data_IF_229904808420
#
_entry.id   IF_229904808420
#
_cell.length_a   1.000
_cell.length_b   1.000
_cell.length_c   1.000
_cell.angle_alpha   90.00
_cell.angle_beta   90.00
_cell.angle_gamma   90.00
#
_symmetry.space_group_name_H-M   'P 1'
#
loop_
_entity.id
_entity.type
_entity.pdbx_description
1 polymer ?
#
# COMPACT_ATOMS: atom_id res chain seq x y z
N UNK A 1 -10.21 13.41 32.31
CA UNK A 1 -8.84 12.81 31.92
C UNK A 1 -8.80 12.03 30.56
N UNK A 2 -8.36 12.92 29.59
CA UNK A 2 -7.75 12.11 28.31
C UNK A 2 -7.29 10.66 28.38
N UNK A 3 -7.86 9.91 28.38
CA UNK A 3 -7.70 8.43 27.70
C UNK A 3 -7.23 8.23 26.81
N UNK A 4 -5.58 8.70 26.09
CA UNK A 4 -5.08 9.01 25.24
C UNK A 4 -5.00 7.05 24.55
N UNK A 5 -5.78 6.47 23.65
CA UNK A 5 -5.89 4.86 23.26
C UNK A 5 -4.73 4.81 22.87
N UNK A 6 -3.88 4.11 23.21
CA UNK A 6 -2.24 3.81 22.77
C UNK A 6 -2.68 2.91 21.51
N UNK A 7 -2.08 2.87 20.35
CA UNK A 7 -2.10 2.03 19.15
C UNK A 7 -0.50 1.43 18.78
N UNK A 8 -0.64 0.01 19.25
CA UNK A 8 0.91 -1.05 18.34
C UNK A 8 1.62 -1.70 19.00
N UNK A 9 3.01 -2.00 18.65
CA UNK A 9 3.68 -3.31 19.13
C UNK A 9 4.51 -2.48 20.73
N UNK A 10 4.41 -0.90 20.19
CA UNK A 10 5.77 -0.05 21.51
C UNK A 10 4.78 0.76 22.11
N UNK A 11 3.38 0.02 22.53
CA UNK A 11 2.33 0.54 23.60
C UNK A 11 1.75 -0.88 24.28
N UNK A 12 2.12 -2.08 23.59
CA UNK A 12 1.95 -3.38 24.63
C UNK A 12 3.50 -4.18 25.28
N UNK A 13 4.21 -3.22 24.46
CA UNK A 13 5.57 -3.47 25.77
C UNK A 13 5.61 -2.19 26.75
N UNK A 14 5.34 -1.56 26.80
CA UNK A 14 5.65 -0.10 27.88
C UNK A 14 4.59 -0.63 28.86
N UNK A 15 3.14 -1.28 28.37
CA UNK A 15 2.13 -2.03 29.37
C UNK A 15 2.48 -3.19 30.18
N UNK A 16 3.27 -3.35 29.23
CA UNK A 16 3.77 -4.78 30.30
C UNK A 16 4.76 -4.28 31.12
N UNK A 17 6.00 -3.33 30.66
CA UNK A 17 6.71 -2.88 31.57
C UNK A 17 6.45 -2.10 32.69
N UNK A 18 5.08 -1.42 32.83
CA UNK A 18 4.29 -0.77 33.71
C UNK A 18 3.83 -1.31 34.80
N UNK A 19 3.22 -2.50 34.25
CA UNK A 19 2.58 -3.50 35.20
C UNK A 19 1.18 -2.66 35.72
N UNK A 20 1.12 -2.04 35.24
CA UNK A 20 -0.23 -1.14 36.19
C UNK A 20 -2.07 -1.71 35.59
N UNK A 21 -2.67 -2.15 35.83
CA UNK A 21 -4.22 -3.31 35.45
C UNK A 21 -5.02 -2.19 35.53
N UNK A 22 -4.73 -0.77 35.28
CA UNK A 22 -5.80 0.16 34.91
C UNK A 22 -5.54 0.20 33.63
N UNK A 23 -4.42 -0.36 32.64
CA UNK A 23 -4.51 0.30 31.26
C UNK A 23 -4.99 -1.08 30.84
N UNK A 24 -5.23 -0.71 28.91
CA UNK A 24 -5.11 -2.20 28.08
C UNK A 24 -4.38 -1.41 26.59
N UNK A 25 -3.96 -2.11 26.09
CA UNK A 25 -3.41 -1.60 24.71
C UNK A 25 -4.47 -2.48 23.65
N UNK A 26 -4.72 -1.55 22.41
CA UNK A 26 -5.26 -2.56 21.25
C UNK A 26 -4.19 -3.19 20.58
N UNK A 27 -3.86 -4.54 20.36
CA UNK A 27 -2.93 -5.35 19.41
C UNK A 27 -3.29 -6.17 18.92
N UNK A 28 -2.86 -7.21 18.42
CA UNK A 28 -3.16 -8.68 18.16
C UNK A 28 -3.02 -9.63 19.41
N UNK A 29 -3.59 -10.80 18.43
CA UNK A 29 -3.73 -11.87 19.82
C UNK A 29 -1.84 -12.34 20.28
N UNK A 30 -1.51 -12.42 19.23
CA UNK A 30 -0.06 -13.07 19.55
C UNK A 30 0.81 -12.37 19.77
N UNK A 31 1.01 -10.63 19.99
CA UNK A 31 1.35 -9.78 20.40
C UNK A 31 1.09 -9.68 21.73
N UNK A 32 -0.19 -10.25 22.89
CA UNK A 32 -0.88 -10.80 23.68
C UNK A 32 -0.17 -11.65 24.17
N UNK A 33 0.28 -12.54 23.75
CA UNK A 33 0.55 -13.62 24.28
C UNK A 33 2.39 -13.86 24.26
N UNK A 34 2.99 -13.38 22.84
CA UNK A 34 4.27 -12.58 23.22
C UNK A 34 4.97 -12.23 24.60
N UNK A 35 4.11 -11.08 24.90
CA UNK A 35 4.21 -10.46 25.96
C UNK A 35 4.02 -10.92 27.29
N UNK A 36 2.46 -12.23 27.31
CA UNK A 36 2.24 -12.45 28.60
C UNK A 36 1.12 -11.82 29.06
N UNK A 37 0.63 -11.16 28.44
CA UNK A 37 -0.61 -10.19 28.62
C UNK A 37 -2.27 -10.97 28.38
N UNK A 38 -3.33 -10.81 28.77
CA UNK A 38 -4.15 -11.07 28.88
C UNK A 38 -5.08 -10.78 27.87
N UNK A 39 -5.87 -11.38 27.04
CA UNK A 39 -6.91 -10.87 25.80
C UNK A 39 -8.44 -10.41 26.73
N UNK A 40 -8.59 -9.03 26.87
CA UNK A 40 -9.74 -9.02 27.46
C UNK A 40 -11.05 -8.92 26.55
N UNK A 41 -10.90 -8.75 25.14
CA UNK A 41 -11.97 -8.58 24.23
C UNK A 41 -11.05 -8.72 22.59
N UNK A 42 -11.84 -9.37 22.13
CA UNK A 42 -11.47 -9.67 21.19
C UNK A 42 -12.08 -9.88 19.64
N UNK A 43 -11.87 -9.16 18.43
CA UNK A 43 -12.17 -8.82 17.28
C UNK A 43 -13.13 -7.10 17.49
N UNK A 44 -12.47 -6.28 18.04
CA UNK A 44 -12.77 -5.29 18.73
C UNK A 44 -12.26 -4.23 17.47
N UNK A 45 -11.99 -4.51 16.40
CA UNK A 45 -11.80 -3.79 15.16
C UNK A 45 -13.40 -3.05 14.62
N UNK A 46 -13.62 -1.80 14.19
CA UNK A 46 -15.01 -1.38 13.91
C UNK A 46 -15.03 -1.83 12.19
N UNK A 47 -14.30 -2.14 11.40
CA UNK A 47 -14.76 -2.71 10.29
C UNK A 47 -13.73 -3.76 10.37
N UNK A 48 -14.50 -5.33 9.79
CA UNK A 48 -14.12 -6.22 9.32
C UNK A 48 -13.09 -6.00 8.10
N UNK A 49 -13.49 -5.56 6.95
CA UNK A 49 -12.02 -4.70 5.86
C UNK A 49 -11.17 -4.18 6.03
N UNK A 50 -10.47 -3.69 7.65
CA UNK A 50 -9.58 -3.25 7.75
C UNK A 50 -8.16 -4.14 6.67
N UNK A 51 -7.96 -3.44 6.52
CA UNK A 51 -6.50 -4.32 5.47
C UNK A 51 -5.35 -3.44 5.64
N UNK A 52 -4.23 -3.98 6.13
CA UNK A 52 -2.76 -3.04 6.15
C UNK A 52 -2.13 -4.01 5.10
N UNK A 53 -1.58 -2.86 3.80
CA UNK A 53 -1.21 -3.09 2.51
C UNK A 53 0.88 -3.50 3.05
N UNK A 54 1.08 -4.55 2.66
CA UNK A 54 2.94 -4.56 3.16
C UNK A 54 3.34 -4.78 1.52
N UNK A 55 3.81 -3.83 1.87
CA UNK A 55 5.58 -3.96 0.29
C UNK A 55 6.74 -4.35 0.54
N UNK A 56 7.14 -5.28 0.25
CA UNK A 56 8.39 -5.81 0.43
C UNK A 56 9.67 -5.20 -0.71
N UNK A 57 10.45 -4.54 -0.50
CA UNK A 57 11.76 -3.69 -1.42
C UNK A 57 12.99 -4.90 -1.54
N UNK A 58 13.22 -4.84 -2.52
CA UNK A 58 14.51 -5.18 -2.99
C UNK A 58 15.82 -4.30 -3.27
N UNK A 59 16.76 -4.08 -3.53
CA UNK A 59 17.88 -3.44 -3.96
C UNK A 59 18.17 -3.97 -5.11
N UNK A 60 18.05 -5.32 -5.49
CA UNK A 60 18.11 -6.13 -6.85
C UNK A 60 17.13 -6.93 -7.33
N UNK A 61 16.71 -6.23 -9.02
CA UNK A 61 15.82 -6.87 -9.32
C UNK A 61 15.95 -9.05 -9.26
N UNK A 62 14.73 -8.84 -8.46
CA UNK A 62 14.66 -10.27 -7.87
C UNK A 62 13.68 -11.03 -9.52
N UNK A 63 14.20 -12.14 -10.15
CA UNK A 63 13.49 -12.65 -11.54
C UNK A 63 11.75 -13.55 -11.00
N UNK A 64 10.96 -12.69 -10.89
CA UNK A 64 9.76 -12.70 -10.57
C UNK A 64 9.09 -14.07 -11.43
N UNK A 65 8.35 -15.05 -10.86
CA UNK A 65 7.79 -15.73 -12.10
C UNK A 65 6.33 -14.85 -12.29
N UNK A 66 5.99 -14.59 -13.76
CA UNK A 66 4.74 -14.28 -14.23
C UNK A 66 4.18 -13.00 -13.66
N UNK A 67 5.24 -11.57 -13.91
CA UNK A 67 4.62 -10.44 -13.85
C UNK A 67 3.65 -10.06 -13.95
N UNK A 68 2.77 -9.90 -13.48
CA UNK A 68 1.27 -9.11 -13.88
C UNK A 68 0.55 -7.44 -12.86
N UNK A 69 2.09 -7.15 -12.55
CA UNK A 69 1.62 -5.73 -11.75
C UNK A 69 2.76 -5.06 -11.89
N UNK A 70 2.56 -3.44 -12.06
CA UNK A 70 4.06 -2.72 -12.12
C UNK A 70 3.55 -1.35 -11.10
N UNK A 71 4.72 -1.27 -10.36
CA UNK A 71 4.52 0.71 -9.60
C UNK A 71 5.23 1.41 -10.40
N UNK A 72 4.09 2.48 -10.88
CA UNK A 72 5.33 3.90 -11.37
C UNK A 72 4.71 4.84 -10.42
N UNK A 73 5.80 5.62 -10.33
CA UNK A 73 5.81 7.34 -9.86
C UNK A 73 6.12 8.07 -10.82
N UNK A 74 5.11 9.55 -10.45
CA UNK A 74 5.12 9.96 -11.13
C UNK A 74 5.41 11.69 -10.74
N UNK A 75 5.44 13.08 -11.30
CA UNK A 75 5.15 14.32 -11.15
C UNK A 75 4.73 14.48 -12.38
N UNK A 76 3.53 15.44 -12.11
CA UNK A 76 2.79 16.13 -13.41
C UNK A 76 2.89 17.54 -13.74
N UNK A 77 3.26 17.96 -14.97
CA UNK A 77 3.20 19.25 -15.33
C UNK A 77 2.36 19.99 -14.70
N UNK A 78 1.94 20.97 -14.20
CA UNK A 78 0.60 21.97 -13.76
C UNK A 78 0.39 22.51 -15.04
N UNK A 79 -0.55 21.80 -15.74
CA UNK A 79 -1.36 22.16 -16.53
C UNK A 79 -2.40 20.95 -16.44
N UNK A 80 -3.65 22.12 -17.65
CA UNK A 80 -4.98 21.06 -17.08
C UNK A 80 -4.94 20.16 -17.91
N UNK A 81 -5.29 18.90 -17.56
CA UNK A 81 -5.58 17.43 -18.19
C UNK A 81 -4.34 16.73 -17.94
N UNK A 82 -3.19 17.37 -17.14
CA UNK A 82 -2.06 16.69 -17.78
C UNK A 82 -1.75 15.35 -16.74
N UNK A 83 -2.66 14.70 -15.85
CA UNK A 83 -2.86 13.73 -15.13
C UNK A 83 -4.00 13.01 -15.80
N UNK A 84 -5.11 13.41 -16.44
CA UNK A 84 -5.78 12.35 -17.51
C UNK A 84 -5.13 11.99 -18.31
N UNK A 85 -4.16 13.21 -19.35
CA UNK A 85 -3.31 12.67 -19.74
C UNK A 85 -2.63 11.27 -19.77
N UNK A 86 -2.01 11.33 -18.65
CA UNK A 86 -1.09 10.37 -18.08
C UNK A 86 -1.87 8.93 -17.71
N UNK A 87 -2.62 9.46 -17.38
CA UNK A 87 -3.62 7.94 -16.93
C UNK A 87 -3.99 7.29 -18.32
N UNK A 88 -4.85 8.51 -19.10
CA UNK A 88 -5.35 7.85 -20.75
C UNK A 88 -3.76 7.03 -21.51
N UNK A 89 -2.64 7.29 -21.41
CA UNK A 89 -1.66 6.69 -21.79
C UNK A 89 -1.32 5.14 -21.69
N UNK A 90 -1.64 5.13 -20.22
CA UNK A 90 -1.40 3.75 -19.79
C UNK A 90 -2.79 2.86 -19.96
N UNK A 91 -4.10 4.03 -20.20
CA UNK A 91 -5.37 2.95 -20.28
C UNK A 91 -5.26 2.10 -21.56
N UNK A 92 -4.28 3.45 -22.67
CA UNK A 92 -4.80 2.96 -24.37
C UNK A 92 -3.65 1.89 -24.52
N UNK A 93 -2.01 1.93 -23.82
CA UNK A 93 -1.54 0.84 -23.56
C UNK A 93 -2.31 -0.41 -23.15
N UNK A 94 -3.69 -0.47 -22.71
CA UNK A 94 -4.33 -1.94 -22.36
C UNK A 94 -3.71 -2.10 -20.73
N UNK A 95 -3.23 -0.99 -19.80
CA UNK A 95 -2.62 -1.52 -18.65
C UNK A 95 -4.08 -1.11 -17.52
N UNK A 96 -4.69 -1.83 -17.24
CA UNK A 96 -5.54 -0.87 -15.55
C UNK A 96 -5.08 -0.68 -14.77
N UNK A 97 -5.37 0.36 -14.36
CA UNK A 97 -5.34 1.18 -12.76
C UNK A 97 -5.98 0.61 -11.81
N UNK A 98 -5.07 -0.10 -10.83
CA UNK A 98 -5.32 -0.70 -9.63
C UNK A 98 -5.28 0.20 -8.42
N UNK A 99 -4.30 1.44 -8.39
CA UNK A 99 -4.59 2.24 -7.07
C UNK A 99 -3.98 3.41 -7.99
N UNK A 100 -4.47 4.61 -6.99
CA UNK A 100 -3.54 5.64 -7.49
C UNK A 100 -3.67 6.32 -5.88
N UNK A 101 -2.44 6.77 -5.66
CA UNK A 101 -2.17 7.57 -4.35
C UNK A 101 -1.32 9.27 -4.66
N UNK A 102 -1.76 10.17 -4.47
CA UNK A 102 -1.07 11.84 -3.98
C UNK A 102 -0.44 11.80 -3.09
N UNK A 103 0.89 12.65 -2.65
CA UNK A 103 1.47 12.86 -1.49
C UNK A 103 1.85 14.53 -2.06
N UNK A 104 1.55 15.13 -1.26
CA UNK A 104 2.38 17.14 -1.79
C UNK A 104 3.93 16.40 -1.62
N UNK A 105 4.58 17.36 -2.03
CA UNK A 105 6.26 17.37 -2.52
C UNK A 105 6.42 18.63 -1.26
N UNK A 106 7.31 18.20 -0.39
CA UNK A 106 7.55 18.74 0.71
C UNK A 106 8.19 19.85 0.47
N UNK A 107 8.93 19.66 -0.69
CA UNK A 107 10.19 21.14 -1.30
C UNK A 107 9.27 21.72 -2.39
N UNK A 108 8.04 21.43 -2.65
CA UNK A 108 7.58 22.44 -3.68
C UNK A 108 6.55 22.32 -3.25
N UNK A 109 5.76 23.22 -3.24
CA UNK A 109 4.37 23.78 -2.53
C UNK A 109 3.60 23.54 -4.05
N UNK A 110 2.12 22.85 -3.62
CA UNK A 110 1.23 22.65 -4.49
C UNK A 110 2.13 21.89 -6.10
N UNK A 111 3.39 21.25 -6.07
CA UNK A 111 3.18 19.89 -6.28
C UNK A 111 2.81 18.45 -5.55
N UNK A 112 2.13 17.77 -6.58
CA UNK A 112 1.92 16.57 -5.92
C UNK A 112 3.09 15.27 -6.44
N UNK A 113 3.49 14.69 -5.85
CA UNK A 113 3.93 13.39 -6.27
C UNK A 113 2.34 12.21 -5.96
N UNK A 114 2.70 11.77 -7.18
CA UNK A 114 1.59 10.52 -7.38
C UNK A 114 2.58 8.99 -7.74
N UNK A 115 1.79 7.91 -7.03
CA UNK A 115 2.26 6.60 -6.78
C UNK A 115 0.86 5.79 -7.34
N UNK A 116 0.99 5.32 -8.19
CA UNK A 116 0.48 4.29 -9.55
C UNK A 116 0.54 3.21 -9.50
N UNK A 117 -0.37 2.29 -9.48
CA UNK A 117 -0.17 0.80 -9.65
C UNK A 117 -1.09 0.37 -10.80
N UNK A 118 -0.62 -0.69 -12.00
CA UNK A 118 -1.05 -0.95 -13.01
C UNK A 118 -1.18 -2.36 -13.08
N UNK A 119 -2.02 -2.86 -13.81
CA UNK A 119 -2.17 -4.49 -14.09
C UNK A 119 -2.48 -4.47 -15.55
N UNK A 120 -2.07 -6.25 -16.17
CA UNK A 120 -2.06 -6.30 -17.12
C UNK A 120 -0.84 -7.17 -17.95
N UNK A 121 -0.90 -6.93 -19.03
CA UNK A 121 0.46 -7.46 -19.70
C UNK A 121 2.30 -6.89 -19.52
N UNK A 122 2.72 -7.51 -18.88
CA UNK A 122 4.22 -6.78 -18.20
C UNK A 122 5.57 -6.96 -18.71
N UNK A 123 4.95 -7.07 -19.61
CA UNK A 123 6.45 -7.44 -20.86
C UNK A 123 7.30 -6.32 -20.64
N UNK A 124 8.44 -6.32 -21.02
CA UNK A 124 9.09 -5.07 -21.29
C UNK A 124 8.78 -4.07 -22.54
N UNK A 125 8.93 -4.27 -22.87
CA UNK A 125 8.17 -3.64 -24.52
C UNK A 125 6.93 -2.67 -24.34
N UNK A 126 6.00 -3.65 -23.94
CA UNK A 126 4.64 -3.47 -23.95
C UNK A 126 4.57 -1.92 -22.64
N UNK A 127 5.67 -2.75 -21.29
CA UNK A 127 5.57 -1.19 -20.66
C UNK A 127 6.16 -0.78 -20.52
N UNK A 128 7.44 -0.50 -21.73
CA UNK A 128 7.84 0.50 -22.43
C UNK A 128 7.31 1.67 -22.66
N UNK A 129 6.87 1.51 -24.00
CA UNK A 129 5.93 1.98 -24.84
C UNK A 129 4.56 2.97 -23.68
N UNK A 130 4.08 2.10 -22.83
CA UNK A 130 3.30 2.67 -22.17
C UNK A 130 3.81 4.10 -21.48
N UNK A 131 4.97 3.77 -20.68
CA UNK A 131 5.81 4.65 -20.26
C UNK A 131 6.08 5.89 -21.17
N UNK A 132 6.69 5.67 -22.05
CA UNK A 132 7.21 6.54 -23.19
C UNK A 132 5.89 7.65 -23.77
N UNK A 133 4.79 6.34 -24.18
CA UNK A 133 4.03 7.56 -24.34
C UNK A 133 3.12 8.44 -23.13
N UNK A 134 3.27 8.21 -21.75
CA UNK A 134 3.12 8.96 -20.74
C UNK A 134 4.22 10.38 -20.29
N UNK A 135 4.95 9.96 -20.65
CA UNK A 135 6.42 10.87 -20.49
C UNK A 135 6.08 12.49 -21.26
N UNK A 136 5.57 12.89 -21.72
CA UNK A 136 5.29 14.21 -22.75
C UNK A 136 4.44 15.38 -21.45
N UNK A 137 3.43 14.09 -20.80
CA UNK A 137 2.75 14.98 -19.43
C UNK A 137 3.20 14.77 -18.53
N UNK A 138 4.31 14.34 -18.32
CA UNK A 138 5.45 14.18 -16.47
C UNK A 138 6.24 15.36 -16.59
N UNK A 139 6.29 15.48 -15.30
CA UNK A 139 7.78 16.06 -15.66
C UNK A 139 9.12 15.18 -15.32
N UNK A 140 8.46 14.10 -13.58
CA UNK A 140 9.17 13.07 -13.66
C UNK A 140 8.56 11.88 -13.48
N UNK A 141 9.08 10.57 -14.60
CA UNK A 141 8.29 9.57 -14.51
C UNK A 141 9.32 7.92 -14.39
N UNK A 142 8.85 7.43 -13.10
CA UNK A 142 9.94 6.14 -13.35
C UNK A 142 8.89 4.91 -12.63
N UNK A 143 9.28 3.99 -13.72
CA UNK A 143 9.18 2.58 -12.65
C UNK A 143 9.87 2.31 -11.76
N UNK A 144 8.96 2.04 -10.66
CA UNK A 144 9.71 1.36 -9.15
C UNK A 144 9.84 -0.08 -9.56
N UNK A 145 8.93 -0.96 -10.16
CA UNK A 145 8.77 -2.48 -10.44
C UNK A 145 8.24 -3.13 -10.99
N UNK A 146 8.05 -4.41 -11.35
CA UNK A 146 7.18 -5.14 -12.06
C UNK A 146 7.26 -6.70 -11.11
N UNK A 147 6.33 -6.83 -10.93
CA UNK A 147 5.67 -7.85 -9.84
C UNK A 147 4.47 -8.55 -10.24
N UNK A 148 4.59 -9.82 -9.53
CA UNK A 148 3.56 -10.85 -9.40
C UNK A 148 2.35 -10.21 -8.44
N UNK A 149 0.70 -10.01 -9.25
CA UNK A 149 -0.17 -9.71 -8.12
C UNK A 149 -0.28 -10.71 -6.96
N UNK A 150 0.17 -10.07 -5.89
CA UNK A 150 -0.06 -11.01 -4.23
C UNK A 150 -2.03 -11.40 -4.74
N UNK A 151 -1.90 -12.89 -4.37
CA UNK A 151 -2.97 -13.32 -3.83
C UNK A 151 -3.36 -13.09 -2.35
N UNK A 152 -4.49 -12.45 -2.13
CA UNK A 152 -5.16 -12.00 -0.64
C UNK A 152 -5.10 -12.79 0.63
N UNK A 153 -4.52 -13.40 1.45
CA UNK A 153 -4.61 -14.49 1.92
C UNK A 153 -6.80 -15.01 2.28
N UNK A 154 -6.79 -16.09 1.96
CA UNK A 154 -8.14 -16.55 2.20
C UNK A 154 -9.12 -16.21 3.65
N UNK A 155 -9.95 -15.60 3.65
CA UNK A 155 -10.53 -14.96 4.90
C UNK A 155 -10.80 -16.65 5.50
N UNK A 156 -10.55 -16.92 7.16
CA UNK A 156 -10.88 -18.12 7.42
C UNK A 156 -12.52 -18.66 7.31
N UNK A 157 -13.61 -16.95 7.39
CA UNK A 157 -14.38 -17.27 7.71
C UNK A 157 -15.65 -17.57 6.74
N UNK A 158 -15.14 -17.81 5.27
CA UNK A 158 -15.08 -18.45 4.09
C UNK A 158 -15.11 -20.17 4.06
N UNK A 159 -14.74 -21.07 5.05
CA UNK A 159 -14.78 -22.08 5.08
C UNK A 159 -15.96 -22.71 6.44
N UNK A 160 -16.39 -22.33 6.94
CA UNK A 160 -17.74 -22.66 7.70
C UNK A 160 -19.21 -22.69 6.95
N UNK A 161 -19.44 -22.21 5.97
CA UNK A 161 -20.71 -21.94 5.00
C UNK A 161 -20.74 -22.89 3.90
N UNK A 162 -20.24 -24.08 4.24
CA UNK A 162 -20.47 -25.06 3.13
C UNK A 162 -20.86 -26.65 3.31
#
# INVERSE_FOLDING_TARGET
RDRSVSRGLGDVYKRQAQGDLAYAAIASEEAARSFGLIVLAKNIQTSSANTTRFLILSRTETPLATPSKATVVFTVKNEVGALVRVLASFAESGLNMSRIESRPMPETPFQYFFSADFEGRMDAEHLSRAMEAARPYTCELRLLGVYPKAIPPKRENEANNS
#
